data_IF_855897534501
#
_entry.id   IF_855897534501
#
_cell.length_a   1.000
_cell.length_b   1.000
_cell.length_c   1.000
_cell.angle_alpha   90.00
_cell.angle_beta   90.00
_cell.angle_gamma   90.00
#
_symmetry.space_group_name_H-M   'P 1'
#
loop_
_entity.id
_entity.type
_entity.pdbx_description
1 polymer ?
#
# COMPACT_ATOMS: atom_id res chain seq x y z
N UNK A 1 -0.17 16.38 18.62
CA UNK A 1 -1.62 15.96 18.43
C UNK A 1 -2.48 15.37 17.70
N UNK A 2 -3.01 14.34 17.22
CA UNK A 2 -4.03 14.43 16.35
C UNK A 2 -5.40 14.22 16.24
N UNK A 3 -6.03 15.61 15.75
CA UNK A 3 -7.40 15.83 15.50
C UNK A 3 -8.48 14.27 15.80
N UNK A 4 -8.36 13.52 15.38
CA UNK A 4 -8.72 12.00 15.40
C UNK A 4 -7.57 11.28 15.10
N UNK A 5 -7.64 9.93 16.12
CA UNK A 5 -7.10 9.08 15.55
C UNK A 5 -7.56 7.27 15.20
N UNK A 6 -7.46 7.06 14.42
CA UNK A 6 -8.61 6.21 13.88
C UNK A 6 -7.99 4.90 13.01
N UNK A 7 -8.95 3.65 12.84
CA UNK A 7 -7.97 2.50 12.44
C UNK A 7 -8.98 2.12 10.86
N UNK A 8 -8.66 1.31 10.03
CA UNK A 8 -9.23 0.92 8.65
C UNK A 8 -10.45 -0.02 9.31
N UNK A 9 -10.24 -1.00 10.31
CA UNK A 9 -11.58 -1.61 10.38
C UNK A 9 -12.87 -0.90 10.82
N UNK A 10 -12.79 0.08 10.33
CA UNK A 10 -14.16 0.99 10.69
C UNK A 10 -14.66 0.57 9.35
N UNK A 11 -16.54 0.62 10.10
CA UNK A 11 -17.63 0.68 9.17
C UNK A 11 -17.43 2.07 8.13
N UNK A 12 -17.30 2.55 8.20
CA UNK A 12 -17.29 4.43 7.84
C UNK A 12 -16.09 3.96 6.98
N UNK A 13 -14.83 3.43 7.32
CA UNK A 13 -13.84 3.03 6.14
C UNK A 13 -13.40 2.17 4.83
N UNK A 14 -14.59 0.84 5.28
CA UNK A 14 -15.50 0.01 4.63
C UNK A 14 -16.33 0.77 3.44
N UNK A 15 -17.50 1.75 4.11
CA UNK A 15 -17.99 2.46 3.29
C UNK A 15 -17.36 3.12 2.66
N UNK A 16 -16.55 4.50 2.40
CA UNK A 16 -15.69 4.88 1.53
C UNK A 16 -15.05 4.00 0.57
N UNK A 17 -14.31 3.51 1.08
CA UNK A 17 -13.63 2.21 0.17
C UNK A 17 -14.16 1.65 -0.90
N UNK A 18 -15.16 0.93 -0.57
CA UNK A 18 -16.49 0.57 -1.25
C UNK A 18 -16.96 1.53 -2.12
N UNK A 19 -17.05 2.74 -2.23
CA UNK A 19 -17.53 3.92 -2.80
C UNK A 19 -16.82 4.43 -3.73
N UNK A 20 -15.54 4.50 -3.33
CA UNK A 20 -14.23 5.15 -4.54
C UNK A 20 -14.15 3.72 -5.84
N UNK A 21 -14.49 2.32 -5.27
CA UNK A 21 -14.32 1.16 -5.90
C UNK A 21 -15.46 0.85 -6.86
N UNK A 22 -16.41 0.85 -6.50
CA UNK A 22 -17.47 1.09 -7.58
C UNK A 22 -17.27 2.10 -8.18
N UNK A 23 -17.13 3.49 -7.50
CA UNK A 23 -17.61 4.85 -8.62
C UNK A 23 -16.15 4.30 -10.15
N UNK A 24 -14.97 4.11 -9.10
CA UNK A 24 -14.14 3.58 -10.44
C UNK A 24 -14.09 2.53 -11.57
N UNK A 25 -14.87 1.33 -10.79
CA UNK A 25 -15.69 0.51 -11.75
C UNK A 25 -16.88 1.00 -12.75
N UNK A 26 -17.16 1.77 -12.74
CA UNK A 26 -18.12 2.49 -13.23
C UNK A 26 -17.76 3.44 -14.11
N UNK A 27 -16.65 4.11 -13.89
CA UNK A 27 -16.21 4.76 -15.05
C UNK A 27 -14.87 3.81 -15.73
N UNK A 28 -14.70 2.81 -15.57
CA UNK A 28 -14.02 2.01 -16.33
C UNK A 28 -12.82 1.89 -16.14
N UNK A 29 -12.14 2.63 -14.76
CA UNK A 29 -11.02 2.47 -14.05
C UNK A 29 -10.42 1.28 -13.34
N UNK A 30 -11.69 0.38 -13.30
CA UNK A 30 -11.50 -1.11 -12.82
C UNK A 30 -11.84 -2.01 -13.83
N UNK A 31 -11.26 -3.05 -13.85
CA UNK A 31 -11.53 -4.27 -14.45
C UNK A 31 -11.19 -5.68 -14.26
N UNK A 32 -11.92 -6.53 -14.83
CA UNK A 32 -11.88 -7.58 -14.03
C UNK A 32 -10.56 -8.84 -15.26
N UNK A 33 -9.92 -9.12 -14.67
CA UNK A 33 -8.93 -10.20 -15.26
C UNK A 33 -8.30 -11.55 -14.00
N UNK A 34 -8.08 -12.48 -14.73
CA UNK A 34 -7.76 -13.71 -14.18
C UNK A 34 -6.58 -13.87 -14.05
N UNK A 35 -6.15 -14.41 -13.14
CA UNK A 35 -4.65 -14.75 -12.72
C UNK A 35 -3.92 -16.11 -12.04
N UNK A 36 -2.95 -16.75 -12.58
CA UNK A 36 -2.51 -18.21 -12.32
C UNK A 36 -1.96 -17.84 -11.24
N UNK A 37 -2.44 -18.55 -9.95
CA UNK A 37 -1.68 -18.36 -9.15
C UNK A 37 -1.38 -19.63 -7.66
N UNK A 38 0.00 -19.53 -7.03
CA UNK A 38 -0.22 -20.88 -6.58
C UNK A 38 -1.48 -21.54 -5.30
N UNK A 39 -1.69 -22.12 -5.24
CA UNK A 39 -2.89 -22.98 -4.10
C UNK A 39 -2.66 -24.13 -3.43
N UNK A 40 -2.28 -23.94 -2.48
CA UNK A 40 -2.22 -25.35 -1.39
C UNK A 40 -3.24 -25.55 -1.06
N UNK A 41 -3.74 -26.90 -1.80
CA UNK A 41 -4.68 -27.94 -1.34
C UNK A 41 -5.18 -28.23 0.00
N UNK A 42 -3.85 -29.00 1.00
CA UNK A 42 -4.15 -28.87 2.13
C UNK A 42 -4.90 -27.45 3.06
N UNK A 43 -3.94 -26.61 2.78
CA UNK A 43 -4.62 -25.28 3.65
C UNK A 43 -5.66 -24.46 3.13
N UNK A 44 -6.21 -24.87 1.81
CA UNK A 44 -7.20 -24.58 0.90
C UNK A 44 -7.06 -23.41 0.86
N UNK A 45 -6.30 -22.71 0.70
CA UNK A 45 -5.73 -20.97 0.32
C UNK A 45 -4.73 -21.11 -1.29
N UNK A 46 -5.11 -19.36 -1.50
CA UNK A 46 -3.84 -19.14 -2.55
C UNK A 46 -2.74 -18.67 -1.67
N UNK A 47 -1.57 -19.02 -2.13
CA UNK A 47 -0.10 -18.25 -1.53
C UNK A 47 0.22 -17.79 -1.84
N UNK A 48 0.19 -16.19 -1.44
CA UNK A 48 1.54 -15.04 -1.43
C UNK A 48 2.66 -15.82 -1.53
N UNK A 49 3.44 -15.18 -2.38
CA UNK A 49 5.20 -15.24 -2.98
C UNK A 49 5.55 -15.45 -1.21
N UNK A 50 5.76 -15.01 0.26
CA UNK A 50 5.80 -15.67 0.66
C UNK A 50 5.69 -16.56 1.76
N UNK A 51 5.10 -17.26 0.95
CA UNK A 51 4.44 -18.70 1.60
C UNK A 51 4.61 -19.60 0.90
N UNK A 52 5.01 -19.85 -0.09
CA UNK A 52 5.70 -19.80 -1.41
C UNK A 52 7.28 -20.01 -1.05
N UNK A 53 8.08 -21.77 -1.18
CA UNK A 53 9.24 -21.89 -1.00
C UNK A 53 9.68 -22.80 -1.65
N UNK A 54 11.08 -22.85 -2.63
CA UNK A 54 10.88 -24.15 -3.41
C UNK A 54 12.74 -24.19 -3.71
N UNK A 55 13.03 -24.87 -4.49
CA UNK A 55 14.69 -24.30 -4.82
C UNK A 55 14.66 -23.31 -5.88
N UNK A 56 16.02 -22.85 -6.29
CA UNK A 56 15.81 -21.88 -7.41
C UNK A 56 16.71 -22.17 -8.54
N UNK A 57 15.53 -22.00 -9.15
CA UNK A 57 16.09 -22.33 -10.90
C UNK A 57 17.44 -21.70 -11.40
N UNK A 58 17.97 -20.66 -10.78
CA UNK A 58 19.45 -20.25 -10.95
C UNK A 58 20.55 -20.82 -10.41
N UNK A 59 20.60 -21.19 -9.28
CA UNK A 59 21.72 -21.45 -8.35
C UNK A 59 21.57 -22.94 -7.63
N UNK A 60 20.33 -23.28 -7.92
CA UNK A 60 20.02 -24.61 -6.90
C UNK A 60 19.97 -24.72 -5.31
N UNK A 61 19.78 -23.35 -4.72
CA UNK A 61 19.88 -22.76 -3.70
C UNK A 61 18.28 -23.18 -2.75
N UNK A 62 18.44 -24.15 -1.84
CA UNK A 62 16.79 -24.31 -0.95
C UNK A 62 16.38 -23.49 -0.76
N UNK A 63 15.18 -23.58 -0.56
CA UNK A 63 14.45 -22.76 0.13
C UNK A 63 14.32 -21.03 -0.51
N UNK A 64 14.32 -20.83 -1.67
CA UNK A 64 14.27 -19.71 -2.49
C UNK A 64 12.87 -19.27 -2.48
N UNK A 65 12.34 -18.18 -2.35
CA UNK A 65 10.90 -17.56 -2.11
C UNK A 65 10.27 -17.31 -3.61
N UNK A 66 8.99 -17.25 -3.05
CA UNK A 66 8.10 -17.25 -4.36
C UNK A 66 8.59 -15.90 -5.87
N UNK A 67 9.14 -14.60 -5.05
CA UNK A 67 9.33 -13.28 -5.56
C UNK A 67 10.73 -12.98 -5.48
N UNK A 68 11.84 -13.92 -4.92
CA UNK A 68 13.74 -14.18 -4.99
C UNK A 68 13.81 -15.46 -4.14
N UNK A 69 15.33 -15.17 -4.86
CA UNK A 69 16.60 -15.91 -3.96
C UNK A 69 17.03 -15.08 -3.31
N UNK A 70 16.96 -15.52 -1.80
CA UNK A 70 17.77 -14.90 -1.17
C UNK A 70 19.61 -15.04 -1.26
N UNK A 71 19.86 -16.22 -2.30
CA UNK A 71 21.20 -16.42 -1.60
C UNK A 71 21.62 -15.95 -3.41
N UNK A 72 21.17 -16.03 -4.24
CA UNK A 72 21.97 -15.38 -5.73
C UNK A 72 21.15 -13.86 -6.11
N UNK A 73 20.19 -13.58 -5.15
CA UNK A 73 19.24 -12.14 -5.46
C UNK A 73 18.72 -12.08 -6.83
N UNK A 74 18.29 -13.06 -7.22
CA UNK A 74 17.50 -13.16 -8.37
C UNK A 74 15.72 -12.83 -8.28
N UNK A 75 15.65 -11.71 -9.09
CA UNK A 75 13.60 -12.04 -8.53
C UNK A 75 13.17 -13.64 -9.84
N UNK A 76 12.43 -14.08 -9.05
CA UNK A 76 11.79 -14.86 -9.66
C UNK A 76 10.10 -14.85 -9.77
N UNK A 77 9.36 -15.84 -10.59
CA UNK A 77 7.82 -16.14 -10.38
C UNK A 77 8.14 -17.52 -9.88
N UNK A 78 6.66 -17.62 -8.58
CA UNK A 78 6.46 -18.69 -8.40
C UNK A 78 6.15 -20.10 -8.73
N UNK A 79 6.09 -19.99 -10.25
CA UNK A 79 6.05 -20.63 -11.47
C UNK A 79 7.33 -21.17 -11.46
N UNK A 80 8.29 -20.53 -11.18
CA UNK A 80 9.35 -21.18 -11.88
C UNK A 80 10.59 -21.62 -10.83
N UNK A 81 9.68 -21.77 -9.61
CA UNK A 81 10.65 -22.60 -8.24
C UNK A 81 10.51 -24.01 -8.47
N UNK A 82 11.78 -24.84 -8.48
CA UNK A 82 11.81 -26.42 -8.70
C UNK A 82 11.14 -26.45 -7.24
N UNK A 83 10.60 -28.08 -6.77
CA UNK A 83 9.94 -28.61 -5.92
C UNK A 83 8.99 -27.37 -5.01
N UNK A 84 8.33 -26.78 -6.01
CA UNK A 84 7.48 -25.75 -4.93
C UNK A 84 6.84 -26.40 -3.85
N UNK A 85 7.25 -25.92 -2.07
CA UNK A 85 6.23 -25.94 -1.05
C UNK A 85 5.50 -24.97 -0.30
N UNK A 86 4.30 -25.24 0.11
CA UNK A 86 3.32 -24.49 1.10
C UNK A 86 4.40 -24.26 2.14
N UNK A 87 4.64 -23.51 2.05
CA UNK A 87 5.65 -23.11 3.65
C UNK A 87 4.71 -23.02 5.40
N UNK A 88 3.80 -23.21 5.07
CA UNK A 88 3.12 -23.54 6.21
C UNK A 88 2.40 -25.08 6.64
N UNK A 89 2.47 -25.89 5.70
CA UNK A 89 2.39 -27.26 5.54
C UNK A 89 3.25 -28.26 4.87
N UNK A 90 4.22 -27.96 4.08
CA UNK A 90 4.92 -28.61 3.16
C UNK A 90 4.30 -29.06 2.21
N UNK A 91 2.90 -28.94 1.37
CA UNK A 91 2.30 -29.61 0.63
C UNK A 91 2.65 -28.90 -0.64
N UNK A 92 2.76 -30.00 -1.83
CA UNK A 92 3.05 -29.02 -3.13
C UNK A 92 2.05 -28.43 -3.65
N UNK A 93 1.95 -27.01 -3.80
CA UNK A 93 0.85 -26.07 -4.15
C UNK A 93 0.82 -26.66 -5.80
N UNK A 94 -0.67 -26.67 -6.36
CA UNK A 94 -1.01 -26.09 -7.45
C UNK A 94 -1.56 -24.85 -8.29
N UNK A 95 -1.80 -24.57 -9.62
CA UNK A 95 -1.61 -23.57 -9.90
C UNK A 95 -3.32 -23.20 -10.15
N UNK A 96 -3.44 -22.46 -9.80
CA UNK A 96 -4.77 -22.47 -9.58
C UNK A 96 -5.59 -21.01 -10.59
N UNK A 97 -5.88 -20.81 -11.39
CA UNK A 97 -6.82 -19.45 -11.85
C UNK A 97 -7.85 -18.98 -10.94
N UNK A 98 -7.73 -17.97 -10.97
CA UNK A 98 -8.26 -16.44 -9.72
C UNK A 98 -8.74 -15.72 -10.66
N UNK A 99 -10.02 -15.05 -10.56
CA UNK A 99 -10.74 -13.66 -11.18
C UNK A 99 -10.74 -12.86 -10.04
N UNK A 100 -9.60 -11.44 -10.44
CA UNK A 100 -9.72 -10.74 -9.93
C UNK A 100 -9.87 -9.19 -10.37
N UNK A 101 -9.96 -8.18 -9.61
CA UNK A 101 -10.51 -6.86 -10.45
C UNK A 101 -9.08 -6.45 -10.31
N UNK A 102 -8.77 -5.26 -11.31
CA UNK A 102 -7.48 -4.82 -11.49
C UNK A 102 -7.69 -3.27 -11.64
N UNK A 103 -6.68 -2.20 -10.82
CA UNK A 103 -6.99 -0.76 -11.13
C UNK A 103 -6.38 -0.71 -12.53
N UNK A 104 -6.73 -0.15 -13.41
CA UNK A 104 -6.21 0.67 -15.15
C UNK A 104 -5.41 1.51 -14.40
N UNK A 105 -4.32 1.25 -13.68
CA UNK A 105 -3.16 2.40 -13.23
C UNK A 105 -2.58 3.23 -14.40
N UNK A 106 -2.32 2.27 -15.23
CA UNK A 106 -1.38 2.89 -16.66
C UNK A 106 -2.54 3.44 -17.61
N UNK A 107 -3.84 4.07 -17.36
CA UNK A 107 -4.64 4.95 -18.01
C UNK A 107 -4.10 6.11 -17.06
N UNK A 108 -3.67 6.63 -16.04
CA UNK A 108 -2.86 7.81 -15.98
C UNK A 108 -1.89 8.52 -15.78
N UNK A 109 -1.10 7.57 -16.59
CA UNK A 109 0.40 8.00 -16.85
C UNK A 109 0.58 9.13 -17.11
N UNK A 110 0.09 9.93 -18.46
CA UNK A 110 0.43 11.07 -18.34
C UNK A 110 -0.07 12.10 -17.93
N UNK A 111 -1.24 11.96 -17.27
CA UNK A 111 -2.07 13.10 -15.96
C UNK A 111 -1.29 12.83 -14.82
N UNK A 112 -0.50 12.25 -14.55
CA UNK A 112 0.28 12.35 -13.49
C UNK A 112 1.46 12.61 -13.54
N UNK A 113 2.35 12.45 -14.90
CA UNK A 113 3.34 13.12 -15.16
C UNK A 113 3.29 14.29 -15.34
N UNK A 114 2.33 15.15 -16.10
CA UNK A 114 1.87 16.36 -16.14
C UNK A 114 2.13 17.14 -14.63
N UNK A 115 0.95 16.21 -13.92
CA UNK A 115 0.70 16.82 -12.29
C UNK A 115 2.11 16.82 -11.62
N UNK A 116 2.87 15.86 -11.76
CA UNK A 116 3.87 15.43 -11.10
C UNK A 116 5.38 17.15 -11.40
N UNK A 117 4.85 17.28 -13.04
CA UNK A 117 5.68 18.03 -12.98
C UNK A 117 5.61 20.07 -12.34
N UNK A 118 4.20 19.75 -12.15
CA UNK A 118 3.86 20.65 -11.37
C UNK A 118 4.30 21.26 -10.35
N UNK A 119 4.84 20.37 -9.56
CA UNK A 119 5.31 19.95 -8.09
C UNK A 119 6.56 20.74 -7.72
N UNK A 120 6.92 21.54 -8.24
CA UNK A 120 8.31 22.35 -7.99
C UNK A 120 8.77 22.52 -6.20
N UNK A 121 7.84 22.58 -5.63
CA UNK A 121 8.28 22.46 -4.27
C UNK A 121 8.32 21.18 -3.62
N UNK A 122 7.92 19.85 -4.01
CA UNK A 122 8.24 18.63 -3.23
C UNK A 122 10.25 18.37 -3.43
N UNK A 123 10.34 17.91 -2.52
CA UNK A 123 11.44 17.16 -1.98
C UNK A 123 12.10 16.45 -2.80
N UNK A 124 13.58 16.97 -3.85
CA UNK A 124 14.07 16.90 -5.07
C UNK A 124 13.98 15.02 -4.86
N UNK A 125 14.34 13.97 -4.30
CA UNK A 125 14.30 12.73 -4.28
C UNK A 125 12.91 12.16 -4.20
N UNK A 126 11.51 12.63 -4.07
CA UNK A 126 10.01 12.40 -4.37
C UNK A 126 10.07 12.74 -5.73
N UNK A 127 10.80 13.89 -5.89
CA UNK A 127 9.88 14.20 -7.29
C UNK A 127 10.90 13.68 -8.24
N UNK A 128 11.86 13.13 -7.94
CA UNK A 128 13.07 12.64 -9.12
C UNK A 128 12.42 10.82 -9.27
N UNK A 129 12.02 10.44 -7.87
CA UNK A 129 11.79 8.82 -7.76
C UNK A 129 10.12 8.63 -9.00
N UNK A 130 9.65 9.57 -8.25
CA UNK A 130 7.83 9.68 -9.06
C UNK A 130 8.16 9.68 -10.28
N UNK A 131 8.69 10.73 -10.59
CA UNK A 131 8.93 11.29 -12.77
C UNK A 131 9.48 9.87 -13.02
N UNK A 132 11.00 9.28 -12.65
CA UNK A 132 11.33 7.99 -13.10
C UNK A 132 10.39 6.94 -13.51
N UNK A 133 10.02 7.02 -12.24
CA UNK A 133 9.04 5.59 -12.37
C UNK A 133 7.38 6.07 -13.17
N UNK A 134 6.97 7.14 -13.51
CA UNK A 134 6.11 7.12 -14.72
C UNK A 134 6.18 7.17 -15.79
N UNK A 135 8.08 7.77 -15.95
CA UNK A 135 8.87 7.62 -17.42
C UNK A 135 9.05 6.04 -17.89
N UNK A 136 9.30 5.15 -16.90
CA UNK A 136 9.67 3.61 -16.59
C UNK A 136 8.02 2.92 -17.60
N UNK A 137 6.88 3.75 -17.01
CA UNK A 137 5.45 3.04 -17.52
C UNK A 137 4.55 2.41 -16.66
N UNK A 138 3.59 2.59 -16.43
CA UNK A 138 2.74 2.11 -15.35
C UNK A 138 1.86 0.83 -16.18
N UNK A 139 2.06 -0.35 -14.70
CA UNK A 139 1.05 -1.40 -15.00
C UNK A 139 0.11 -1.56 -14.14
N UNK A 140 -1.22 -1.94 -14.62
CA UNK A 140 -2.29 -2.49 -13.84
C UNK A 140 -1.93 -2.50 -12.97
N UNK A 141 -2.89 -3.07 -11.67
CA UNK A 141 -2.59 -3.88 -10.81
C UNK A 141 -3.35 -4.58 -9.80
N UNK A 142 -3.56 -5.73 -9.53
CA UNK A 142 -4.66 -6.33 -9.14
C UNK A 142 -5.08 -5.71 -7.82
N UNK A 143 -6.30 -5.52 -7.06
CA UNK A 143 -6.53 -4.74 -5.86
C UNK A 143 -7.33 -5.43 -5.42
N UNK A 144 -8.13 -6.66 -5.54
CA UNK A 144 -8.35 -7.77 -5.23
C UNK A 144 -7.54 -8.80 -4.54
N UNK A 145 -7.49 -9.77 -3.00
CA UNK A 145 -7.11 -10.47 -2.87
C UNK A 145 -7.94 -12.00 -2.45
N UNK A 146 -7.60 -13.06 -2.19
CA UNK A 146 -8.50 -14.31 -1.97
C UNK A 146 -7.98 -14.39 -0.52
N UNK A 147 -8.10 -13.78 0.59
CA UNK A 147 -8.01 -14.09 1.85
C UNK A 147 -9.45 -13.73 2.38
N UNK A 148 -9.77 -13.63 4.03
CA UNK A 148 -11.11 -13.41 4.32
C UNK A 148 -11.39 -12.60 5.27
N UNK A 149 -9.95 -11.83 5.76
CA UNK A 149 -9.68 -10.93 6.50
C UNK A 149 -9.97 -9.63 5.31
N UNK A 150 -10.61 -8.78 5.71
CA UNK A 150 -10.29 -6.93 4.96
C UNK A 150 -12.18 -6.64 4.86
N UNK A 151 -12.13 -5.34 3.82
CA UNK A 151 -12.99 -5.00 3.40
C UNK A 151 -13.83 -5.77 2.29
N UNK A 152 -15.19 -6.22 2.22
CA UNK A 152 -15.54 -7.08 1.07
C UNK A 152 -15.54 -6.15 -0.33
N UNK A 153 -15.60 -6.95 -1.44
CA UNK A 153 -15.58 -6.83 -2.63
C UNK A 153 -17.21 -6.32 -2.91
N UNK A 154 -17.56 -4.90 -3.35
CA UNK A 154 -19.33 -5.17 -3.01
C UNK A 154 -19.37 -5.35 -4.71
N UNK A 155 -19.21 -6.62 -5.45
CA UNK A 155 -19.87 -6.48 -6.46
C UNK A 155 -20.20 -8.64 -6.14
N UNK A 156 -21.20 -8.76 -6.43
CA UNK A 156 -21.66 -10.25 -6.84
C UNK A 156 -20.95 -11.19 -7.34
N UNK A 157 -21.02 -12.27 -6.76
CA UNK A 157 -20.02 -13.51 -6.71
C UNK A 157 -18.10 -13.05 -6.59
N UNK A 158 -17.97 -12.00 -5.87
CA UNK A 158 -16.70 -11.72 -5.29
C UNK A 158 -16.22 -11.82 -3.88
N UNK A 159 -17.80 -12.80 -2.89
CA UNK A 159 -18.07 -12.98 -1.64
C UNK A 159 -16.83 -13.14 -1.06
N UNK A 160 -16.64 -13.89 -0.70
CA UNK A 160 -15.26 -14.94 -0.64
C UNK A 160 -13.23 -13.71 -0.67
N UNK A 161 -13.16 -12.69 -1.67
CA UNK A 161 -12.40 -11.97 -1.89
C UNK A 161 -12.36 -10.54 -1.07
N UNK A 162 -11.62 -10.06 -0.89
CA UNK A 162 -11.26 -8.50 -0.10
C UNK A 162 -10.50 -7.64 -1.25
N UNK A 163 -11.05 -6.33 -0.77
CA UNK A 163 -10.28 -5.44 -1.28
C UNK A 163 -9.05 -5.19 -0.42
N UNK A 164 -7.67 -5.13 -1.38
CA UNK A 164 -6.44 -5.19 -1.41
C UNK A 164 -6.09 -4.16 -0.87
N UNK A 165 -5.03 -4.18 0.63
CA UNK A 165 -4.93 -3.31 1.33
C UNK A 165 -4.13 -2.25 0.71
N UNK A 166 -3.56 -2.17 -0.58
CA UNK A 166 -2.40 -1.28 -0.65
C UNK A 166 -3.59 -0.46 -1.50
N UNK A 167 -4.72 -0.67 -1.80
CA UNK A 167 -5.59 -0.25 -2.54
C UNK A 167 -6.59 0.60 -1.83
N UNK A 168 -7.06 0.16 -0.62
CA UNK A 168 -7.68 0.85 0.60
C UNK A 168 -7.05 1.60 1.36
N UNK A 169 -6.33 0.76 1.66
CA UNK A 169 -5.17 2.05 2.96
C UNK A 169 -5.03 3.16 2.51
N UNK A 170 -4.83 3.69 1.40
CA UNK A 170 -4.71 5.41 1.30
C UNK A 170 -6.19 6.05 1.15
N UNK A 171 -7.19 5.17 1.00
CA UNK A 171 -8.72 5.93 1.15
C UNK A 171 -9.12 6.02 2.78
N UNK A 172 -8.07 5.77 3.60
CA UNK A 172 -7.89 5.65 5.24
C UNK A 172 -8.27 7.17 5.45
N UNK A 173 -7.19 7.97 5.02
CA UNK A 173 -7.19 9.52 4.94
C UNK A 173 -8.51 10.72 4.89
N UNK A 174 -9.48 9.73 3.85
CA UNK A 174 -10.18 10.36 3.01
C UNK A 174 -11.31 9.89 4.10
N UNK A 175 -11.57 8.44 4.76
CA UNK A 175 -12.36 7.83 5.25
C UNK A 175 -12.15 8.59 6.79
N UNK A 176 -11.12 8.57 7.74
CA UNK A 176 -10.58 9.39 8.76
C UNK A 176 -11.79 10.87 8.64
N UNK A 177 -10.76 11.39 7.56
CA UNK A 177 -11.47 13.04 7.53
C UNK A 177 -13.38 12.75 8.03
N UNK A 178 -13.95 12.53 6.92
CA UNK A 178 -15.53 11.48 7.40
C UNK A 178 -15.89 11.33 8.66
N UNK A 179 -14.81 10.53 9.35
CA UNK A 179 -15.15 10.23 10.59
C UNK A 179 -15.36 11.07 11.79
N UNK A 180 -13.98 11.89 11.30
CA UNK A 180 -14.31 13.34 12.00
C UNK A 180 -14.82 13.87 12.31
N UNK A 181 -15.43 14.45 10.92
CA UNK A 181 -16.70 15.52 10.30
C UNK A 181 -17.60 15.37 11.10
N UNK A 182 -18.01 13.80 11.33
CA UNK A 182 -19.28 12.97 12.20
C UNK A 182 -19.19 13.05 13.41
N UNK A 183 -18.17 13.16 13.60
CA UNK A 183 -17.87 13.58 15.23
C UNK A 183 -17.65 14.35 15.66
N UNK A 184 -17.35 15.35 15.34
CA UNK A 184 -17.05 16.73 15.41
C UNK A 184 -18.81 17.66 15.61
N UNK A 185 -19.61 17.01 14.80
CA UNK A 185 -20.86 17.64 14.87
C UNK A 185 -20.95 18.10 12.97
N UNK A 186 -20.64 18.18 12.47
CA UNK A 186 -20.26 18.55 11.18
C UNK A 186 -20.36 17.77 10.27
N UNK A 187 -20.94 16.88 9.32
CA UNK A 187 -20.95 15.94 9.01
C UNK A 187 -20.75 16.50 7.42
N UNK A 188 -21.10 17.72 6.96
CA UNK A 188 -20.09 17.67 5.96
C UNK A 188 -19.04 18.60 5.72
N UNK A 189 -18.33 18.74 6.84
CA UNK A 189 -16.82 19.69 7.48
C UNK A 189 -16.07 18.73 6.24
N UNK A 190 -15.86 18.18 6.06
CA UNK A 190 -15.26 16.97 5.75
C UNK A 190 -14.29 17.49 4.64
N UNK A 191 -15.87 18.23 3.42
CA UNK A 191 -15.73 18.37 1.79
C UNK A 191 -14.44 19.95 1.82
N UNK A 192 -14.36 20.72 3.04
CA UNK A 192 -13.47 21.54 2.62
C UNK A 192 -11.87 21.20 2.93
N UNK A 193 -11.80 20.04 3.18
CA UNK A 193 -10.06 19.17 3.41
C UNK A 193 -10.25 18.36 2.42
N UNK A 194 -10.91 18.21 1.16
CA UNK A 194 -11.11 17.50 0.02
C UNK A 194 -11.72 18.29 -0.85
N UNK A 195 -12.39 18.94 -1.01
CA UNK A 195 -13.16 19.64 -2.53
C UNK A 195 -12.78 20.93 -2.51
N UNK A 196 -12.36 21.68 -1.87
CA UNK A 196 -11.88 23.05 -2.28
C UNK A 196 -10.75 23.22 -2.72
N UNK A 197 -10.64 24.15 -3.87
CA UNK A 197 -9.70 24.81 -4.61
C UNK A 197 -8.48 24.70 -4.17
N UNK A 198 -8.45 25.56 -2.58
CA UNK A 198 -7.12 26.08 -2.24
C UNK A 198 -6.74 24.97 -1.29
N UNK A 199 -7.03 24.14 -0.64
CA UNK A 199 -7.03 22.85 0.23
C UNK A 199 -5.04 22.74 -0.20
N UNK A 200 -4.83 22.22 0.52
CA UNK A 200 -3.52 21.82 1.01
C UNK A 200 -3.23 20.32 1.78
N UNK A 201 -3.16 19.21 0.72
CA UNK A 201 -3.07 17.90 1.59
C UNK A 201 -1.52 17.58 1.63
N UNK A 202 -1.65 17.50 3.02
CA UNK A 202 0.25 17.14 3.42
C UNK A 202 -0.05 15.66 3.62
N UNK A 203 1.27 15.16 3.16
CA UNK A 203 1.16 13.33 3.34
C UNK A 203 2.27 12.93 4.15
N UNK A 204 2.93 13.21 5.22
CA UNK A 204 4.33 12.62 5.61
C UNK A 204 4.77 11.45 5.63
N UNK A 205 5.53 10.53 5.37
CA UNK A 205 5.37 8.99 5.28
C UNK A 205 7.11 9.31 5.28
N UNK A 206 7.75 7.61 5.10
CA UNK A 206 8.61 6.89 5.01
C UNK A 206 8.72 7.20 3.39
N UNK A 207 10.04 7.31 2.99
CA UNK A 207 10.33 6.75 1.58
C UNK A 207 9.49 6.06 0.54
N UNK A 208 9.45 4.70 1.56
CA UNK A 208 8.64 3.32 1.16
C UNK A 208 7.41 3.97 0.26
N UNK A 209 7.24 4.84 1.20
CA UNK A 209 5.42 4.95 0.44
C UNK A 209 5.37 6.33 -0.34
N UNK A 210 6.33 6.41 -1.31
CA UNK A 210 6.79 7.64 -1.91
C UNK A 210 5.24 6.93 -3.34
N UNK A 211 5.69 6.09 -3.81
CA UNK A 211 4.60 5.40 -4.85
C UNK A 211 3.10 5.29 -4.37
N UNK A 212 2.91 5.13 -3.14
CA UNK A 212 2.38 5.17 -3.01
C UNK A 212 1.26 6.89 -2.60
N UNK A 213 1.96 7.35 -2.76
CA UNK A 213 0.95 9.08 -2.36
C UNK A 213 1.06 9.96 -3.66
N UNK A 214 2.53 9.64 -4.33
CA UNK A 214 2.49 10.40 -5.75
C UNK A 214 1.79 9.72 -7.28
N UNK A 215 1.65 8.52 -6.97
CA UNK A 215 1.66 8.19 -8.01
C UNK A 215 -0.51 6.89 -8.12
N UNK A 216 -0.72 6.13 -6.65
CA UNK A 216 -1.91 5.00 -6.77
C UNK A 216 -2.61 6.13 -6.23
N UNK A 217 -2.17 6.69 -5.09
CA UNK A 217 -3.31 7.80 -4.51
C UNK A 217 -3.75 8.92 -5.37
N UNK A 218 -2.97 9.66 -5.70
CA UNK A 218 -3.68 10.45 -7.23
C UNK A 218 -4.28 9.90 -7.91
N UNK A 219 -4.36 8.83 -8.97
CA UNK A 219 -4.87 8.55 -9.42
C UNK A 219 -6.37 7.69 -9.31
N UNK A 220 -5.94 7.51 -8.45
CA UNK A 220 -7.54 6.67 -7.55
C UNK A 220 -8.63 7.96 -7.70
N UNK A 221 -7.76 9.50 -6.88
CA UNK A 221 -8.16 10.78 -6.58
C UNK A 221 -8.79 10.72 -8.31
N UNK A 222 -7.90 11.30 -9.08
CA UNK A 222 -8.13 11.94 -10.67
C UNK A 222 -9.26 10.90 -11.24
N UNK A 223 -8.94 9.61 -10.96
CA UNK A 223 -10.98 8.58 -11.47
C UNK A 223 -11.83 8.79 -11.07
N UNK A 224 -11.85 9.02 -9.08
CA UNK A 224 -13.04 8.98 -8.63
C UNK A 224 -13.63 10.70 -9.03
N UNK A 225 -12.65 11.81 -9.02
CA UNK A 225 -13.36 13.01 -9.14
C UNK A 225 -13.63 13.62 -7.91
N UNK A 226 -13.66 14.93 -8.10
CA UNK A 226 -14.26 15.98 -7.56
C UNK A 226 -13.76 16.05 -5.89
N UNK A 227 -12.01 15.90 -5.95
CA UNK A 227 -11.47 15.70 -4.68
C UNK A 227 -10.30 16.12 -5.16
N UNK A 228 -9.69 16.73 -4.62
CA UNK A 228 -8.32 17.56 -4.27
C UNK A 228 -6.98 17.08 -4.20
N UNK A 229 -5.35 16.12 -5.07
CA UNK A 229 -4.87 15.71 -5.04
C UNK A 229 -3.81 16.48 -3.71
N UNK A 230 -2.87 15.62 -3.25
CA UNK A 230 -1.94 15.90 -2.22
C UNK A 230 -1.18 17.16 -2.86
N UNK A 231 -1.06 17.93 -2.22
CA UNK A 231 -0.36 19.28 -2.39
C UNK A 231 1.50 18.68 -1.53
N UNK A 232 1.75 18.39 -1.04
CA UNK A 232 3.33 18.21 -0.62
C UNK A 232 3.29 16.24 -0.08
N UNK A 233 3.85 16.00 -0.33
CA UNK A 233 4.30 14.54 0.00
C UNK A 233 5.88 14.55 1.01
N UNK A 234 6.11 15.32 1.91
CA UNK A 234 7.50 15.08 3.09
C UNK A 234 7.73 13.57 3.32
N UNK A 235 8.86 13.23 2.63
CA UNK A 235 9.55 11.63 2.72
C UNK A 235 10.49 11.87 3.41
N UNK A 236 10.75 11.12 4.40
CA UNK A 236 12.06 10.64 5.44
C UNK A 236 12.27 9.63 5.38
N UNK A 237 13.69 9.98 5.20
CA UNK A 237 14.79 8.45 5.27
C UNK A 237 14.16 7.42 6.69
N UNK A 238 15.36 6.40 6.15
CA UNK A 238 15.14 5.65 7.76
C UNK A 238 16.12 6.53 8.94
N UNK A 239 15.92 6.18 10.29
CA UNK A 239 16.38 6.24 10.84
C UNK A 239 17.47 4.50 11.74
N UNK A 240 18.44 5.38 11.89
CA UNK A 240 19.50 4.41 12.45
C UNK A 240 19.91 4.59 13.95
N UNK A 241 20.04 3.51 14.41
CA UNK A 241 20.73 3.31 16.12
C UNK A 241 22.15 2.97 15.68
N UNK A 242 23.17 3.45 15.80
CA UNK A 242 24.78 3.61 16.51
C UNK A 242 24.94 3.08 15.03
N UNK A 243 24.77 3.73 14.09
CA UNK A 243 24.97 3.64 12.30
C UNK A 243 24.07 2.09 12.03
N UNK A 244 23.50 1.49 12.13
CA UNK A 244 22.75 0.42 12.50
C UNK A 244 21.45 0.23 11.82
N UNK A 245 20.46 -0.55 11.00
CA UNK A 245 19.16 -0.15 10.53
C UNK A 245 18.42 -0.51 11.62
N UNK A 246 17.49 -0.47 11.89
CA UNK A 246 16.50 -0.70 13.32
C UNK A 246 16.47 -2.32 12.65
N UNK A 247 16.21 -3.40 13.52
CA UNK A 247 15.75 -4.60 12.82
C UNK A 247 15.02 -5.38 14.41
N UNK A 248 13.38 -5.71 14.14
CA UNK A 248 12.81 -6.43 15.09
C UNK A 248 13.23 -7.57 15.81
N UNK A 249 13.41 -8.33 14.40
CA UNK A 249 14.11 -10.06 14.50
C UNK A 249 15.16 -9.82 15.36
N UNK A 250 15.96 -8.65 15.60
CA UNK A 250 17.28 -8.83 16.14
C UNK A 250 17.23 -8.25 17.26
N UNK A 251 15.92 -7.99 17.74
CA UNK A 251 15.33 -6.95 18.76
C UNK A 251 16.45 -5.69 19.38
N UNK A 252 16.61 -5.33 17.83
CA UNK A 252 17.72 -3.82 17.77
C UNK A 252 16.73 -2.90 17.57
N UNK A 253 15.96 -2.01 18.31
CA UNK A 253 15.27 -0.79 18.11
C UNK A 253 14.99 -0.11 19.38
N UNK A 254 14.98 1.03 19.63
CA UNK A 254 14.56 1.57 20.72
C UNK A 254 12.70 1.67 20.26
N UNK A 255 11.99 1.19 21.38
CA UNK A 255 10.50 0.68 21.57
C UNK A 255 10.37 2.35 22.02
N UNK A 256 9.15 3.06 21.41
CA UNK A 256 8.73 3.72 22.34
C UNK A 256 8.27 3.77 23.62
N UNK A 257 7.17 2.64 24.48
CA UNK A 257 7.13 2.35 25.09
C UNK A 257 7.97 2.32 26.65
N UNK A 258 9.13 1.58 25.91
CA UNK A 258 9.99 1.05 26.62
C UNK A 258 10.78 2.60 26.99
N UNK A 259 10.83 3.20 26.20
CA UNK A 259 11.52 4.78 26.48
C UNK A 259 10.66 5.21 27.66
N UNK A 260 9.54 5.51 26.99
CA UNK A 260 8.71 6.37 27.77
C UNK A 260 8.56 5.66 29.35
N UNK A 261 8.99 4.42 29.86
CA UNK A 261 8.96 3.62 31.18
C UNK A 261 9.97 4.71 31.73
N UNK A 262 11.52 5.12 30.84
CA UNK A 262 12.53 5.82 31.65
C UNK A 262 12.92 6.90 31.64
N UNK A 263 12.39 7.58 30.52
CA UNK A 263 12.48 8.87 29.94
C UNK A 263 11.52 9.78 29.69
N UNK A 264 11.42 11.20 29.52
CA UNK A 264 10.06 11.87 29.26
C UNK A 264 10.69 12.44 27.90
N UNK A 265 9.35 12.69 27.39
CA UNK A 265 8.93 12.33 25.80
C UNK A 265 9.33 13.62 25.20
N UNK A 266 10.05 14.70 25.72
CA UNK A 266 10.35 15.80 25.07
C UNK A 266 11.92 15.34 24.51
N UNK A 267 13.06 14.98 25.33
CA UNK A 267 14.26 14.87 24.72
C UNK A 267 14.30 14.26 23.86
N UNK A 268 12.95 13.09 23.59
CA UNK A 268 13.21 11.95 22.36
C UNK A 268 12.59 13.24 20.93
N UNK A 269 11.60 14.19 21.38
CA UNK A 269 11.30 14.67 20.50
C UNK A 269 12.26 16.08 19.67
N UNK A 270 13.14 16.46 20.46
CA UNK A 270 14.62 17.28 20.34
C UNK A 270 15.49 16.49 19.67
N UNK A 271 15.96 15.37 19.95
CA UNK A 271 16.92 14.74 19.34
C UNK A 271 16.03 13.92 17.93
N UNK A 272 14.97 13.64 17.69
CA UNK A 272 14.40 13.41 16.60
C UNK A 272 14.15 14.81 15.74
N UNK A 273 13.86 15.89 15.91
CA UNK A 273 13.86 16.94 15.40
C UNK A 273 14.99 17.60 14.84
N UNK A 274 16.06 17.74 15.82
CA UNK A 274 17.50 18.16 15.21
C UNK A 274 18.17 17.42 13.86
N UNK A 275 17.67 16.17 13.71
CA UNK A 275 18.69 15.02 13.18
C UNK A 275 17.20 14.60 12.33
N UNK A 276 16.52 15.04 11.92
CA UNK A 276 15.33 14.44 11.08
C UNK A 276 15.44 13.98 9.66
N UNK A 277 15.30 12.60 9.52
CA UNK A 277 16.02 12.20 8.53
C UNK A 277 14.95 11.87 7.19
#
# INVERSE_FOLDING_TARGET
SFDLFTTTGTANHAEVSQDIFLTLLNKGYIYKSTVSQPYCPHCQRFLPDRYIEGTCPYCQSPGARGDQCDECGKPMNPAELLDPRCRLCAATPQFKDSEHFFFRLSAFGDRLLDWVKQQSHWRQNVLNFTTRYLEEGLRDRAITRDIEWGIPVPVDGFDSKRIYVWFEAVIGYLSATKEWAKSSGDEEGWRSFWQDKDVKGYYFIGKDNILFHTIIWPAMLMGYGGLALPYDVPANEFLTIEGKRLSTSRNWAVWLPDYLSRYEPDPLRYLLSINMP
#
